data_IF_486619758806
#
_entry.id   IF_486619758806
#
_cell.length_a   1.000
_cell.length_b   1.000
_cell.length_c   1.000
_cell.angle_alpha   90.00
_cell.angle_beta   90.00
_cell.angle_gamma   90.00
#
_symmetry.space_group_name_H-M   'P 1'
#
loop_
_entity.id
_entity.type
_entity.pdbx_description
1 polymer ?
#
# COMPACT_ATOMS: atom_id res chain seq x y z
N UNK A 1 -5.92 -16.75 -6.41
CA UNK A 1 -6.23 -15.23 -5.63
C UNK A 1 -5.03 -14.40 -5.22
N UNK A 2 -5.16 -13.55 -5.35
CA UNK A 2 -3.96 -12.72 -4.55
C UNK A 2 -4.73 -11.97 -3.60
N UNK A 3 -5.99 -11.22 -3.58
CA UNK A 3 -6.64 -10.61 -2.99
C UNK A 3 -8.18 -11.09 -2.36
N UNK A 4 -8.31 -11.72 -1.53
CA UNK A 4 -10.09 -11.67 -1.13
C UNK A 4 -10.41 -11.13 -0.35
N UNK A 5 -12.03 -10.38 -0.74
CA UNK A 5 -12.92 -10.02 0.58
C UNK A 5 -13.71 -11.28 0.80
N UNK A 6 -14.14 -11.16 1.75
CA UNK A 6 -15.55 -12.83 2.08
C UNK A 6 -16.00 -11.72 3.41
N UNK A 7 -17.06 -11.30 2.71
CA UNK A 7 -18.65 -10.82 3.94
C UNK A 7 -17.93 -9.74 4.50
N UNK A 8 -17.00 -8.76 3.93
CA UNK A 8 -16.39 -7.70 4.49
C UNK A 8 -17.47 -6.42 5.31
N UNK A 9 -17.44 -6.16 5.95
CA UNK A 9 -18.08 -4.69 6.97
C UNK A 9 -16.98 -4.31 7.81
N UNK A 10 -16.95 -2.92 7.54
CA UNK A 10 -16.12 -1.73 8.34
C UNK A 10 -16.89 -0.97 8.50
N UNK A 11 -16.79 -0.24 9.36
CA UNK A 11 -17.23 0.69 10.15
C UNK A 11 -15.90 1.53 11.19
N UNK A 12 -16.13 3.03 11.07
CA UNK A 12 -14.87 3.72 11.96
C UNK A 12 -15.71 4.17 13.11
N UNK A 13 -14.63 3.75 14.59
CA UNK A 13 -15.12 3.88 15.76
C UNK A 13 -15.93 5.25 16.10
N UNK A 14 -15.86 5.55 15.09
CA UNK A 14 -16.67 6.79 15.22
C UNK A 14 -18.03 7.65 14.61
N UNK A 15 -18.02 6.47 13.77
CA UNK A 15 -19.72 6.59 13.40
C UNK A 15 -20.68 5.21 13.39
N UNK A 16 -21.66 5.54 13.74
CA UNK A 16 -22.73 4.58 13.61
C UNK A 16 -23.22 3.81 12.30
N UNK A 17 -22.58 3.84 11.34
CA UNK A 17 -23.30 3.44 10.23
C UNK A 17 -22.05 2.85 9.60
N UNK A 18 -22.17 1.50 8.78
CA UNK A 18 -20.83 1.48 8.14
C UNK A 18 -20.41 1.53 6.78
N UNK A 19 -19.32 1.83 6.31
CA UNK A 19 -18.39 2.38 5.26
C UNK A 19 -18.99 1.25 4.20
N UNK A 20 -18.18 -0.04 4.31
CA UNK A 20 -18.76 -0.64 3.77
C UNK A 20 -19.32 -2.05 3.95
N UNK A 21 -20.20 -2.56 3.67
CA UNK A 21 -21.27 -4.05 4.36
C UNK A 21 -21.20 -4.81 3.33
N UNK A 22 -21.24 -5.80 3.95
CA UNK A 22 -21.01 -7.30 3.27
C UNK A 22 -20.46 -7.46 1.99
N UNK A 23 -19.17 -6.55 1.65
CA UNK A 23 -18.57 -6.58 0.81
C UNK A 23 -17.64 -8.03 0.05
N UNK A 24 -18.04 -8.62 -1.24
CA UNK A 24 -17.02 -9.95 -1.64
C UNK A 24 -16.60 -8.92 -2.62
N UNK A 25 -15.15 -8.99 -2.72
CA UNK A 25 -14.64 -8.93 -3.72
C UNK A 25 -13.36 -9.96 -4.06
N UNK A 26 -12.86 -10.37 -4.97
CA UNK A 26 -11.77 -11.23 -5.40
C UNK A 26 -10.56 -10.58 -6.55
N UNK A 27 -9.53 -10.35 -6.38
CA UNK A 27 -8.84 -10.11 -7.19
C UNK A 27 -7.60 -11.55 -7.48
N UNK A 28 -7.40 -11.52 -8.48
CA UNK A 28 -6.80 -12.22 -9.63
C UNK A 28 -5.58 -12.38 -9.95
N UNK A 29 -4.38 -12.73 -9.85
CA UNK A 29 -3.07 -12.39 -10.18
C UNK A 29 -3.15 -11.93 -11.55
N UNK A 30 -2.54 -10.48 -12.28
CA UNK A 30 -2.58 -10.03 -13.08
C UNK A 30 -3.64 -9.13 -13.56
N UNK A 31 -5.00 -8.98 -12.86
CA UNK A 31 -5.71 -8.27 -12.90
C UNK A 31 -5.79 -7.03 -12.39
N UNK A 32 -5.97 -5.97 -13.38
CA UNK A 32 -6.16 -4.23 -12.89
C UNK A 32 -7.82 -4.06 -13.01
N UNK A 33 -7.78 -3.51 -11.78
CA UNK A 33 -9.34 -3.30 -11.15
C UNK A 33 -9.47 -1.76 -10.43
N UNK A 34 -10.71 -1.26 -11.36
CA UNK A 34 -10.66 0.16 -11.17
C UNK A 34 -12.10 0.05 -9.89
N UNK A 35 -11.62 1.20 -9.03
CA UNK A 35 -12.98 1.06 -7.70
C UNK A 35 -13.14 2.45 -8.28
N UNK A 36 -14.91 2.75 -8.72
CA UNK A 36 -15.39 3.85 -8.90
C UNK A 36 -16.78 4.17 -8.07
N UNK A 37 -16.50 5.47 -7.56
CA UNK A 37 -17.59 6.17 -6.58
C UNK A 37 -17.47 7.17 -6.08
N UNK A 38 -17.92 7.79 -5.23
CA UNK A 38 -17.71 9.82 -5.00
C UNK A 38 -17.14 9.33 -3.58
N UNK A 39 -16.44 10.53 -3.43
CA UNK A 39 -16.09 10.65 -2.15
C UNK A 39 -16.70 10.30 -0.46
N UNK A 40 -15.90 9.32 0.21
CA UNK A 40 -16.78 8.88 1.14
C UNK A 40 -17.47 7.36 0.77
N UNK A 41 -17.28 7.23 0.04
CA UNK A 41 -18.19 5.74 -1.00
C UNK A 41 -17.41 4.63 -0.12
N UNK A 42 -16.35 4.16 0.57
CA UNK A 42 -15.25 3.52 0.90
C UNK A 42 -13.87 2.91 -0.13
N UNK A 43 -13.93 3.81 -1.12
CA UNK A 43 -12.53 3.42 -1.97
C UNK A 43 -11.27 3.17 -0.93
N UNK A 44 -11.16 4.24 -0.62
CA UNK A 44 -9.91 4.08 0.44
C UNK A 44 -9.70 3.64 1.38
N UNK A 45 -11.06 3.22 2.07
CA UNK A 45 -11.27 1.43 3.06
C UNK A 45 -10.79 0.85 2.12
N UNK A 46 -10.62 0.51 1.36
CA UNK A 46 -10.91 -0.85 0.87
C UNK A 46 -9.44 -0.94 0.35
N UNK A 47 -8.97 -0.22 -0.06
CA UNK A 47 -7.30 -0.18 0.03
C UNK A 47 -6.42 -0.13 1.08
N UNK A 48 -7.05 0.61 2.10
CA UNK A 48 -6.42 0.19 3.40
C UNK A 48 -6.51 -1.20 3.83
N UNK A 49 -7.70 -1.92 4.13
CA UNK A 49 -7.89 -2.96 3.95
C UNK A 49 -7.01 -4.17 3.77
N UNK A 50 -6.36 -3.81 1.69
CA UNK A 50 -5.98 -4.84 1.60
C UNK A 50 -4.22 -4.88 1.63
N UNK A 51 -3.83 -3.79 2.37
CA UNK A 51 -2.77 -3.51 3.34
C UNK A 51 -2.68 -3.94 4.60
N UNK A 52 -3.60 -4.06 5.43
CA UNK A 52 -4.17 -4.17 6.95
C UNK A 52 -3.38 -2.79 7.69
N UNK A 53 -3.91 -1.40 6.97
CA UNK A 53 -3.84 -0.38 7.33
C UNK A 53 -4.79 -0.26 8.37
N UNK A 54 -6.21 -0.57 7.75
CA UNK A 54 -7.15 -1.55 8.50
C UNK A 54 -8.12 -2.85 8.46
N UNK A 55 -8.59 -3.14 9.46
CA UNK A 55 -8.93 -4.65 9.93
C UNK A 55 -10.30 -4.55 9.60
N UNK A 56 -10.94 -5.45 8.93
CA UNK A 56 -11.98 -5.80 8.97
C UNK A 56 -13.18 -5.79 10.48
N UNK A 57 -14.23 -4.96 10.39
CA UNK A 57 -14.79 -5.33 11.48
C UNK A 57 -16.01 -6.49 12.25
N UNK A 58 -16.09 -6.98 10.71
CA UNK A 58 -16.95 -8.43 9.95
C UNK A 58 -16.53 -9.03 9.17
N UNK A 59 -16.30 -10.31 8.63
CA UNK A 59 -15.82 -11.05 7.75
C UNK A 59 -14.22 -11.05 7.36
N UNK A 60 -13.66 -11.44 6.05
CA UNK A 60 -12.15 -11.78 6.81
C UNK A 60 -11.93 -11.34 5.15
N UNK A 61 -10.54 -10.47 5.23
CA UNK A 61 -9.56 -9.85 3.59
C UNK A 61 -8.47 -10.63 4.70
N UNK A 62 -8.08 -11.46 3.19
CA UNK A 62 -7.33 -12.33 2.99
C UNK A 62 -5.85 -11.85 1.70
N UNK A 63 -4.92 -11.96 2.11
CA UNK A 63 -3.63 -11.53 0.88
C UNK A 63 -2.70 -12.77 0.69
N UNK A 64 -3.24 -13.05 -0.33
CA UNK A 64 -2.24 -14.52 -0.33
C UNK A 64 -2.39 -15.49 0.44
N UNK A 65 -3.55 -15.74 1.26
CA UNK A 65 -4.24 -16.67 2.11
C UNK A 65 -3.82 -16.32 2.94
N UNK A 66 -3.29 -15.05 3.62
CA UNK A 66 -2.91 -14.48 5.02
C UNK A 66 -4.31 -13.47 5.26
N UNK A 67 -4.72 -13.61 6.26
CA UNK A 67 -5.47 -13.18 7.40
C UNK A 67 -4.94 -11.68 7.47
N UNK A 68 -5.51 -10.69 7.74
CA UNK A 68 -4.85 -9.72 7.59
C UNK A 68 -5.20 -8.84 9.16
N UNK A 69 -5.79 -10.12 9.74
CA UNK A 69 -6.11 -9.82 11.38
C UNK A 69 -5.34 -10.24 12.38
N UNK A 70 -4.68 -10.89 11.96
CA UNK A 70 -3.35 -12.05 12.45
C UNK A 70 -2.05 -11.05 12.47
N UNK A 71 -1.73 -10.40 13.75
CA UNK A 71 -0.43 -9.85 13.98
C UNK A 71 0.26 -10.32 12.73
N UNK A 72 0.84 -11.47 13.00
CA UNK A 72 2.14 -11.85 12.35
C UNK A 72 2.04 -12.38 11.00
N UNK A 73 0.94 -11.75 10.62
CA UNK A 73 1.00 -11.87 9.25
C UNK A 73 0.70 -10.30 8.77
N UNK A 74 0.74 -9.38 9.26
CA UNK A 74 1.40 -7.79 9.10
C UNK A 74 2.10 -7.39 8.28
N UNK A 75 3.70 -7.97 8.60
CA UNK A 75 5.14 -7.40 8.10
C UNK A 75 4.59 -8.25 6.50
N UNK A 76 4.53 -9.55 6.43
CA UNK A 76 4.20 -10.41 5.21
C UNK A 76 3.17 -9.52 4.00
N UNK A 77 2.07 -9.68 4.61
CA UNK A 77 1.28 -8.77 4.06
C UNK A 77 1.59 -7.01 3.40
N UNK A 78 2.18 -6.33 4.10
CA UNK A 78 2.75 -5.38 3.68
C UNK A 78 3.94 -5.15 2.90
N UNK A 79 4.65 -6.28 2.81
CA UNK A 79 5.48 -6.71 1.83
C UNK A 79 5.03 -7.05 0.10
N UNK A 80 3.65 -7.57 0.49
CA UNK A 80 3.18 -7.92 -0.73
C UNK A 80 2.30 -6.57 -1.72
N UNK A 81 1.96 -5.61 -0.69
CA UNK A 81 0.95 -4.75 -1.06
C UNK A 81 1.40 -3.35 -0.69
N UNK A 82 1.85 -2.94 -2.18
CA UNK A 82 2.38 -1.73 -1.59
C UNK A 82 0.86 -0.97 -1.97
N UNK A 83 1.13 0.72 -1.92
CA UNK A 83 0.08 1.46 -1.37
C UNK A 83 0.74 2.82 -1.77
N UNK A 84 -0.32 3.51 -2.49
CA UNK A 84 -0.15 5.04 -3.28
C UNK A 84 -0.94 5.67 -2.27
N UNK A 85 -1.11 6.93 -1.72
CA UNK A 85 -2.06 7.59 -1.02
C UNK A 85 -2.67 8.72 -1.71
N UNK A 86 -3.56 9.29 -1.52
CA UNK A 86 -4.25 10.20 -1.89
C UNK A 86 -3.41 11.43 -2.30
N UNK A 87 -2.52 11.95 -1.73
CA UNK A 87 -1.26 13.27 -1.56
C UNK A 87 -0.69 11.97 -1.23
N UNK A 88 0.49 12.27 -2.27
CA UNK A 88 1.72 11.59 -2.64
C UNK A 88 2.86 11.99 -1.53
N UNK A 89 2.67 13.72 -1.81
CA UNK A 89 4.11 14.65 -1.00
C UNK A 89 3.33 14.37 0.46
N UNK A 90 3.02 13.65 0.95
CA UNK A 90 2.93 13.16 2.50
C UNK A 90 3.66 12.04 3.03
N UNK A 91 4.21 11.65 1.60
CA UNK A 91 5.02 9.89 1.71
C UNK A 91 6.06 10.08 1.51
N UNK A 92 6.60 11.10 1.26
CA UNK A 92 8.11 11.44 0.96
C UNK A 92 9.07 11.72 2.61
N UNK A 93 9.61 11.09 2.85
CA UNK A 93 10.02 11.22 4.25
C UNK A 93 11.87 11.23 4.42
N UNK A 94 12.86 11.31 3.25
CA UNK A 94 13.82 11.75 3.52
C UNK A 94 14.06 12.44 2.22
N UNK A 95 15.22 13.64 2.86
CA UNK A 95 15.89 14.13 2.14
C UNK A 95 16.64 14.30 0.61
N UNK A 96 16.80 12.79 0.31
CA UNK A 96 17.61 12.36 -0.77
C UNK A 96 16.56 11.36 -1.27
N UNK A 97 16.27 11.33 -2.61
CA UNK A 97 15.36 10.20 -3.37
C UNK A 97 15.89 9.19 -2.88
N UNK A 98 17.04 8.39 -3.05
CA UNK A 98 17.12 7.00 -2.86
C UNK A 98 17.18 6.59 -1.35
N UNK A 99 17.31 7.51 -0.38
CA UNK A 99 16.61 7.18 0.67
C UNK A 99 15.61 7.18 1.62
N UNK A 100 14.63 8.01 0.09
CA UNK A 100 13.11 7.99 0.30
C UNK A 100 12.56 6.67 -0.09
N UNK A 101 13.16 6.10 -1.17
CA UNK A 101 13.06 4.94 -1.86
C UNK A 101 13.15 3.45 -1.05
N UNK A 102 14.35 3.77 0.07
CA UNK A 102 15.17 2.57 0.55
C UNK A 102 13.96 2.33 1.98
N UNK A 103 13.52 3.56 2.20
CA UNK A 103 12.32 3.89 3.57
C UNK A 103 11.85 2.37 4.07
N UNK A 104 10.80 2.23 3.08
CA UNK A 104 10.00 0.81 3.33
C UNK A 104 11.17 -0.38 3.40
N UNK A 105 11.77 -0.77 2.30
CA UNK A 105 13.13 -2.06 2.80
C UNK A 105 13.82 -2.19 4.16
N UNK A 106 14.41 -0.58 4.26
CA UNK A 106 14.67 -0.50 5.99
C UNK A 106 13.78 -0.98 6.76
N UNK A 107 12.68 -0.35 7.28
CA UNK A 107 11.79 -0.76 8.01
C UNK A 107 11.03 -2.36 8.02
N UNK A 108 11.43 -2.89 6.59
CA UNK A 108 10.95 -4.37 6.71
C UNK A 108 12.04 -4.79 7.23
N UNK A 109 13.38 -4.44 7.56
CA UNK A 109 14.47 -5.20 7.96
C UNK A 109 15.11 -6.06 6.84
N UNK A 110 15.32 -5.22 5.29
CA UNK A 110 15.70 -6.51 4.10
C UNK A 110 17.55 -5.85 4.57
N UNK A 111 18.00 -6.60 4.12
CA UNK A 111 19.81 -7.10 4.03
C UNK A 111 20.03 -5.38 3.58
N UNK A 112 21.24 -5.01 4.07
CA UNK A 112 21.69 -3.54 3.14
C UNK A 112 22.07 -3.85 1.65
N UNK A 113 22.92 -4.93 1.72
CA UNK A 113 22.99 -5.07 -0.07
C UNK A 113 21.81 -5.66 -0.64
N UNK A 114 20.52 -6.03 -0.61
CA UNK A 114 19.63 -6.37 -0.85
C UNK A 114 19.13 -4.53 -1.40
N UNK A 115 18.89 -4.46 -0.33
CA UNK A 115 18.53 -2.64 -0.42
C UNK A 115 18.60 -2.06 -1.18
N UNK A 116 19.87 -1.80 -1.58
CA UNK A 116 21.34 -1.32 -2.35
C UNK A 116 20.64 -1.59 -4.01
N UNK A 117 20.29 -2.93 -4.08
CA UNK A 117 20.22 -3.59 -5.28
C UNK A 117 18.50 -2.92 -5.55
N UNK A 118 17.53 -3.54 -5.02
CA UNK A 118 15.90 -3.02 -4.92
C UNK A 118 16.17 -1.33 -5.40
N UNK A 119 16.60 -0.49 -4.45
CA UNK A 119 16.33 0.64 -4.52
C UNK A 119 17.35 1.34 -6.37
N UNK A 120 17.89 0.52 -6.43
CA UNK A 120 18.51 1.01 -8.13
C UNK A 120 17.71 0.40 -8.77
N UNK A 121 17.27 -0.60 -9.05
CA UNK A 121 16.47 -1.59 -9.99
C UNK A 121 15.07 -0.64 -10.00
N UNK A 122 14.64 0.07 -8.77
CA UNK A 122 13.12 0.69 -9.21
C UNK A 122 13.20 1.63 -9.13
N UNK A 123 14.47 2.50 -8.88
CA UNK A 123 14.74 3.61 -9.87
C UNK A 123 15.20 3.82 -11.41
N UNK A 124 15.56 2.83 -11.60
CA UNK A 124 15.66 2.58 -13.25
C UNK A 124 14.34 2.04 -13.83
N UNK A 125 13.84 1.60 -13.33
CA UNK A 125 12.15 1.20 -13.81
C UNK A 125 11.27 2.49 -13.88
N UNK A 126 11.79 3.38 -12.99
CA UNK A 126 10.65 4.28 -13.30
C UNK A 126 11.40 5.86 -14.04
N UNK A 127 12.65 5.51 -14.34
CA UNK A 127 13.45 6.64 -15.12
C UNK A 127 14.18 7.66 -13.78
N UNK A 128 14.16 7.25 -12.77
CA UNK A 128 14.74 8.18 -11.71
C UNK A 128 16.19 7.85 -11.30
N UNK A 129 16.73 7.12 -12.17
CA UNK A 129 17.84 6.72 -11.42
C UNK A 129 19.45 7.72 -10.96
N UNK A 130 19.16 9.05 -12.05
CA UNK A 130 19.80 9.91 -12.28
C UNK A 130 19.75 10.64 -11.45
N UNK A 131 18.38 11.18 -10.68
CA UNK A 131 17.82 12.00 -9.15
C UNK A 131 17.90 11.46 -8.09
N UNK A 132 18.69 9.94 -7.93
CA UNK A 132 18.89 9.35 -6.65
C UNK A 132 19.78 10.32 -5.50
N UNK A 133 20.22 11.47 -5.77
CA UNK A 133 20.91 12.01 -4.95
C UNK A 133 20.25 13.66 -4.98
N UNK A 134 19.26 13.54 -5.70
CA UNK A 134 18.56 14.91 -5.52
C UNK A 134 17.24 14.68 -4.36
N UNK A 135 16.92 16.31 -3.77
CA UNK A 135 16.27 16.24 -2.57
C UNK A 135 14.59 15.72 -3.67
N UNK A 136 13.10 15.41 -3.23
CA UNK A 136 12.26 15.16 -3.42
C UNK A 136 11.94 16.50 -4.31
N UNK A 137 11.43 17.06 -3.39
CA UNK A 137 10.46 18.26 -3.40
C UNK A 137 11.18 19.28 -4.91
N UNK A 138 12.33 19.19 -5.47
CA UNK A 138 12.93 19.42 -6.59
C UNK A 138 12.91 19.02 -8.00
N UNK A 139 11.75 17.32 -7.98
CA UNK A 139 11.44 17.16 -9.35
C UNK A 139 9.86 17.48 -9.42
N UNK A 140 9.49 17.23 -10.59
CA UNK A 140 8.13 17.99 -10.93
C UNK A 140 7.13 17.08 -9.87
N UNK A 141 6.18 17.35 -10.27
CA UNK A 141 4.70 16.78 -9.51
C UNK A 141 4.24 15.38 -9.48
N UNK A 142 4.94 14.97 -11.11
CA UNK A 142 5.00 13.40 -11.75
C UNK A 142 5.87 12.79 -11.16
N UNK A 143 6.78 13.15 -10.51
CA UNK A 143 8.08 12.34 -10.59
C UNK A 143 8.22 12.21 -9.25
N UNK A 144 7.76 12.45 -8.29
CA UNK A 144 8.32 12.39 -6.40
C UNK A 144 7.40 10.79 -6.41
N UNK A 145 8.16 9.89 -6.60
CA UNK A 145 8.06 8.65 -6.69
C UNK A 145 9.00 7.72 -6.62
#
# INVERSE_FOLDING_TARGET
MVIQFKDVTFRYPDSPDPVLKNLDLEVEAGEFIAILGHNGSGKSTIAKLCNAILTPTEGTVLVKGLDTRVDANLIPVRRKVGMVFQNPDNQIVASVVEDDVAFAPENLGVEPKEIRRRVDEALRRVGMYEFRLHAPHRLSGGRPG
#
